data_IF_423942144744
#
_entry.id   IF_423942144744
#
_cell.length_a   1.000
_cell.length_b   1.000
_cell.length_c   1.000
_cell.angle_alpha   90.00
_cell.angle_beta   90.00
_cell.angle_gamma   90.00
#
_symmetry.space_group_name_H-M   'P 1'
#
loop_
_entity.id
_entity.type
_entity.pdbx_description
1 polymer ?
#
# COMPACT_ATOMS: atom_id res chain seq x y z
N UNK A 1 -2.44 33.54 2.63
CA UNK A 1 -1.73 32.32 2.42
C UNK A 1 -2.25 31.43 1.89
N UNK A 2 -2.61 31.20 0.84
CA UNK A 2 -2.88 30.41 -0.05
C UNK A 2 -2.03 28.76 -0.10
N UNK A 3 -3.61 27.95 -0.30
CA UNK A 3 -2.90 26.55 -0.14
C UNK A 3 -4.16 25.50 -0.35
N UNK A 4 -5.39 25.68 -1.29
CA UNK A 4 -5.79 25.14 -2.56
C UNK A 4 -5.17 23.71 -2.49
N UNK A 5 -5.66 22.50 -1.81
CA UNK A 5 -5.87 21.24 -2.52
C UNK A 5 -6.78 20.62 -2.41
N UNK A 6 -8.02 21.01 -3.16
CA UNK A 6 -7.93 20.15 -4.41
C UNK A 6 -8.83 19.33 -4.30
N UNK A 7 -10.23 19.81 -4.00
CA UNK A 7 -11.84 18.81 -3.85
C UNK A 7 -12.37 18.64 -5.07
N UNK A 8 -11.58 17.29 -5.42
CA UNK A 8 -12.01 16.45 -6.53
C UNK A 8 -13.57 15.60 -6.21
N UNK A 9 -14.04 16.86 -7.39
CA UNK A 9 -15.70 15.84 -7.94
C UNK A 9 -16.50 15.05 -6.85
N UNK A 10 -17.84 15.53 -6.81
CA UNK A 10 -18.98 14.33 -6.16
C UNK A 10 -19.01 13.42 -6.97
N UNK A 11 -18.94 11.92 -6.74
CA UNK A 11 -19.77 10.92 -7.24
C UNK A 11 -20.51 10.35 -5.81
N UNK A 12 -21.67 10.19 -5.92
CA UNK A 12 -22.23 9.88 -4.54
C UNK A 12 -21.96 8.25 -4.31
N UNK A 13 -21.18 8.13 -3.37
CA UNK A 13 -21.35 6.64 -2.67
C UNK A 13 -22.31 5.57 -3.14
N UNK A 14 -21.87 4.88 -3.94
CA UNK A 14 -22.22 3.50 -4.14
C UNK A 14 -21.64 2.21 -2.90
N UNK A 15 -22.30 2.20 -1.97
CA UNK A 15 -22.26 1.37 -0.86
C UNK A 15 -21.86 0.45 -1.11
N UNK A 16 -20.90 -0.55 -2.06
CA UNK A 16 -20.85 -1.78 -2.31
C UNK A 16 -19.48 -1.92 -1.59
N UNK A 17 -19.19 -3.04 -1.14
CA UNK A 17 -18.02 -3.77 -0.36
C UNK A 17 -16.86 -4.02 -1.14
N UNK A 18 -16.06 -2.81 -1.59
CA UNK A 18 -15.19 -3.03 -2.45
C UNK A 18 -14.21 -3.11 -2.00
N UNK A 19 -12.65 -3.29 -2.09
CA UNK A 19 -11.23 -3.58 -1.03
C UNK A 19 -10.58 -2.94 -1.70
N UNK A 20 -10.67 -2.41 -3.32
CA UNK A 20 -9.94 -1.83 -3.81
C UNK A 20 -10.67 -0.61 -5.35
N UNK A 21 -10.84 0.33 -5.16
CA UNK A 21 -10.85 0.68 -6.45
C UNK A 21 -10.28 1.37 -7.10
N UNK A 22 -10.36 2.04 -8.01
CA UNK A 22 -8.92 2.73 -9.16
C UNK A 22 -9.78 3.37 -10.45
N UNK A 23 -10.36 4.98 -10.44
CA UNK A 23 -10.76 5.21 -11.22
C UNK A 23 -10.15 5.54 -12.17
N UNK A 24 -9.89 5.39 -13.68
CA UNK A 24 -8.97 5.61 -14.77
C UNK A 24 -9.61 6.90 -15.47
N UNK A 25 -8.80 7.81 -15.50
CA UNK A 25 -9.13 9.10 -16.50
C UNK A 25 -8.75 8.47 -17.85
N UNK A 26 -9.36 9.73 -18.20
CA UNK A 26 -10.18 9.73 -19.90
C UNK A 26 -9.08 9.81 -20.95
N UNK A 27 -7.45 10.31 -20.88
CA UNK A 27 -6.51 10.34 -21.38
C UNK A 27 -5.48 9.31 -20.76
N UNK A 28 -5.75 8.51 -19.42
CA UNK A 28 -4.95 7.76 -19.58
C UNK A 28 -4.25 6.33 -19.81
N UNK A 29 -2.78 6.16 -20.37
CA UNK A 29 -2.14 5.08 -21.01
C UNK A 29 -2.88 4.05 -19.94
N UNK A 30 -3.07 2.48 -21.02
CA UNK A 30 -3.22 1.76 -20.27
C UNK A 30 -2.63 1.40 -18.75
N UNK A 31 -1.24 1.01 -19.63
CA UNK A 31 -0.07 0.63 -18.23
C UNK A 31 -0.31 1.40 -17.16
N UNK A 32 -0.73 2.33 -17.23
CA UNK A 32 -0.71 3.31 -16.11
C UNK A 32 -1.52 2.90 -15.50
N UNK A 33 -2.82 3.01 -15.83
CA UNK A 33 -3.77 2.23 -15.44
C UNK A 33 -3.69 0.78 -14.47
N UNK A 34 -3.09 -0.22 -15.29
CA UNK A 34 -2.81 -1.00 -14.73
C UNK A 34 -1.69 -1.34 -13.38
N UNK A 35 -0.75 0.10 -13.90
CA UNK A 35 -0.04 -0.05 -12.61
C UNK A 35 -0.22 0.64 -11.44
N UNK A 36 -1.50 1.49 -11.51
CA UNK A 36 -2.12 2.15 -10.35
C UNK A 36 -2.75 0.92 -9.61
N UNK A 37 -3.37 0.35 -10.73
CA UNK A 37 -4.55 -1.00 -9.80
C UNK A 37 -3.46 -2.09 -8.99
N UNK A 38 -2.36 -2.55 -10.15
CA UNK A 38 -1.75 -3.32 -9.03
C UNK A 38 -1.04 -2.80 -7.86
N UNK A 39 -0.75 -1.56 -7.52
CA UNK A 39 -0.21 -0.67 -6.72
C UNK A 39 -1.32 -0.74 -5.95
N UNK A 40 -2.46 -0.69 -5.97
CA UNK A 40 -3.77 -0.63 -5.33
C UNK A 40 -4.05 -1.64 -4.41
N UNK A 41 -3.95 -2.73 -5.18
CA UNK A 41 -4.07 -4.40 -4.59
C UNK A 41 -2.83 -4.95 -3.60
N UNK A 42 -2.17 -4.60 -3.95
CA UNK A 42 -0.67 -4.68 -3.44
C UNK A 42 -0.93 -4.06 -1.79
N UNK A 43 -0.92 -2.35 -1.90
CA UNK A 43 -1.26 -1.65 -0.91
C UNK A 43 -2.46 -2.31 0.54
N UNK A 44 -3.51 -2.77 -0.58
CA UNK A 44 -4.74 -3.61 0.80
C UNK A 44 -4.45 -4.85 0.56
N UNK A 45 -3.27 -5.17 0.61
CA UNK A 45 -2.74 -7.10 1.10
C UNK A 45 -3.75 -8.37 0.72
N UNK A 46 -4.41 -8.20 -0.41
CA UNK A 46 -5.47 -8.40 -0.67
C UNK A 46 -4.48 -10.28 -1.20
N UNK A 47 -3.71 -9.86 -2.38
CA UNK A 47 -3.18 -11.30 -2.66
C UNK A 47 -2.38 -12.00 -1.82
N UNK A 48 -1.80 -11.67 -0.73
CA UNK A 48 -1.21 -11.92 0.23
C UNK A 48 -1.87 -12.51 1.31
N UNK A 49 -3.07 -11.94 1.54
CA UNK A 49 -4.55 -13.00 2.47
C UNK A 49 -4.76 -13.39 1.93
N UNK A 50 -5.60 -13.96 0.81
CA UNK A 50 -5.90 -15.11 -0.40
C UNK A 50 -4.98 -16.09 0.34
N UNK A 51 -2.97 -15.94 -0.37
CA UNK A 51 -2.85 -16.80 -0.89
C UNK A 51 -2.55 -17.31 1.41
N UNK A 52 -2.65 -16.74 2.30
CA UNK A 52 -2.33 -17.15 3.69
C UNK A 52 -3.84 -18.19 3.85
N UNK A 53 -4.83 -17.76 3.61
CA UNK A 53 -5.71 -18.22 3.57
C UNK A 53 -6.47 -20.03 2.68
N UNK A 54 -5.63 -19.87 2.27
CA UNK A 54 -5.72 -21.19 1.54
C UNK A 54 -5.58 -22.69 1.86
N UNK A 55 -4.73 -22.23 3.37
CA UNK A 55 -4.61 -23.65 3.81
C UNK A 55 -4.85 -23.21 5.49
N UNK A 56 -5.03 -23.75 6.15
CA UNK A 56 -5.31 -23.46 7.70
C UNK A 56 -3.97 -23.22 8.22
N UNK A 57 -4.08 -22.31 9.27
CA UNK A 57 -2.72 -21.86 9.85
C UNK A 57 -2.93 -22.05 11.72
N UNK A 58 -2.01 -22.95 12.43
CA UNK A 58 -2.16 -22.98 13.80
C UNK A 58 -1.98 -22.07 14.89
N UNK A 59 -2.39 -21.63 15.59
CA UNK A 59 -1.79 -20.23 16.72
C UNK A 59 -0.22 -20.26 16.55
N UNK A 60 0.56 -20.78 16.68
CA UNK A 60 1.82 -21.00 16.32
C UNK A 60 2.37 -20.12 15.22
N UNK A 61 1.73 -20.93 13.92
CA UNK A 61 1.67 -20.07 12.71
C UNK A 61 1.86 -18.89 12.60
N UNK A 62 0.43 -18.60 12.95
CA UNK A 62 -0.24 -17.43 13.23
C UNK A 62 1.22 -16.03 14.02
N UNK A 63 1.16 -16.27 14.90
CA UNK A 63 2.31 -15.49 15.77
C UNK A 63 3.66 -16.06 15.61
N UNK A 64 4.58 -16.95 14.34
CA UNK A 64 5.32 -17.01 13.72
C UNK A 64 5.45 -15.81 12.72
N UNK A 65 4.47 -16.19 12.25
CA UNK A 65 4.12 -14.87 10.88
C UNK A 65 4.05 -13.61 11.35
N UNK A 66 2.94 -12.99 12.44
CA UNK A 66 3.05 -11.66 12.36
C UNK A 66 4.06 -11.38 12.90
N UNK A 67 5.25 -11.80 13.83
CA UNK A 67 6.38 -11.66 14.00
C UNK A 67 7.49 -11.34 13.42
N UNK A 68 7.53 -12.76 12.20
CA UNK A 68 8.29 -11.65 11.27
C UNK A 68 8.06 -11.10 10.12
N UNK A 69 6.45 -10.85 9.86
CA UNK A 69 6.15 -9.62 9.33
C UNK A 69 6.40 -8.59 9.97
N UNK A 70 6.14 -8.04 11.17
CA UNK A 70 6.41 -7.01 12.14
C UNK A 70 8.18 -6.61 12.16
N UNK A 71 8.87 -7.57 12.30
CA UNK A 71 10.33 -7.72 11.98
C UNK A 71 10.98 -7.02 10.58
N UNK A 72 10.57 -7.55 9.69
CA UNK A 72 10.82 -7.24 8.28
C UNK A 72 10.43 -5.71 7.90
N UNK A 73 9.52 -5.50 8.47
CA UNK A 73 8.38 -3.77 8.41
C UNK A 73 9.86 -3.22 8.98
N UNK A 74 9.80 -3.23 10.37
CA UNK A 74 10.88 -2.37 11.23
C UNK A 74 12.34 -2.39 10.75
N UNK A 75 12.46 -3.77 10.23
CA UNK A 75 14.00 -3.44 9.68
C UNK A 75 14.15 -2.55 8.15
N UNK A 76 12.89 -2.94 7.29
CA UNK A 76 12.97 -2.03 6.09
C UNK A 76 13.30 -0.40 6.36
N UNK A 77 11.81 0.27 7.39
CA UNK A 77 11.82 1.01 8.33
C UNK A 77 13.15 1.82 8.36
N UNK A 78 14.22 0.92 9.28
CA UNK A 78 15.53 1.51 9.82
C UNK A 78 16.12 1.71 8.83
N UNK A 79 16.50 1.14 7.88
CA UNK A 79 17.52 1.13 6.55
C UNK A 79 16.89 2.49 5.91
N UNK A 80 15.53 2.85 5.46
CA UNK A 80 15.31 4.01 5.38
C UNK A 80 15.65 5.56 5.93
N UNK A 81 15.27 5.17 7.13
CA UNK A 81 15.87 5.99 7.93
C UNK A 81 17.62 6.68 8.14
N UNK A 82 18.06 5.49 8.38
CA UNK A 82 19.98 5.63 8.30
C UNK A 82 19.87 6.11 6.68
N UNK A 83 19.73 5.42 5.70
CA UNK A 83 19.60 6.74 4.55
C UNK A 83 19.40 7.39 4.14
N UNK A 84 18.05 7.90 4.97
CA UNK A 84 17.99 9.77 4.67
C UNK A 84 18.90 10.11 5.91
N UNK A 85 19.21 10.03 6.87
CA UNK A 85 20.17 10.52 7.74
C UNK A 85 21.59 10.80 7.14
N UNK A 86 21.86 9.90 6.01
CA UNK A 86 23.10 10.08 5.56
C UNK A 86 22.81 10.68 4.65
N UNK A 87 22.37 10.78 3.51
CA UNK A 87 21.51 11.74 2.50
C UNK A 87 21.36 13.54 2.98
N UNK A 88 20.86 13.24 3.72
CA UNK A 88 20.94 15.22 4.43
C UNK A 88 22.35 15.63 5.43
N UNK A 89 22.95 14.45 6.29
CA UNK A 89 24.15 15.09 6.53
C UNK A 89 25.16 15.09 5.29
N UNK A 90 24.99 14.86 4.11
CA UNK A 90 25.95 15.14 2.89
C UNK A 90 25.22 16.44 2.11
N UNK A 91 24.27 17.23 2.57
CA UNK A 91 23.69 17.93 1.24
C UNK A 91 24.03 19.38 2.13
N UNK A 92 25.22 19.70 2.52
CA UNK A 92 25.26 21.17 3.07
C UNK A 92 25.91 21.96 2.38
#
# INVERSE_FOLDING_TARGET
MSGIFGFFGGAAFFKGTYNTEVVVGENEPVESAIRRFRRSMMSANVIPEVRRRRYFETPQDIKKRKMANAAARNRRAKMQRNYNAERNAVSF
#
